data_IF_500556665797
#
_entry.id   IF_500556665797
#
_cell.length_a   1.000
_cell.length_b   1.000
_cell.length_c   1.000
_cell.angle_alpha   90.00
_cell.angle_beta   90.00
_cell.angle_gamma   90.00
#
_symmetry.space_group_name_H-M   'P 1'
#
loop_
_entity.id
_entity.type
_entity.pdbx_description
1 polymer ?
#
# COMPACT_ATOMS: atom_id res chain seq x y z
N UNK A 1 -33.04 -5.31 -17.40
CA UNK A 1 -33.49 -7.15 -17.06
C UNK A 1 -32.13 -7.81 -17.40
N UNK A 2 -32.21 -8.85 -16.26
CA UNK A 2 -30.93 -9.82 -15.85
C UNK A 2 -30.77 -10.66 -17.43
N UNK A 3 -29.74 -11.26 -17.38
CA UNK A 3 -29.36 -12.48 -17.85
C UNK A 3 -28.74 -13.13 -19.31
N UNK A 4 -27.14 -12.86 -19.02
CA UNK A 4 -26.48 -14.18 -19.06
C UNK A 4 -25.94 -14.93 -20.10
N UNK A 5 -25.10 -14.75 -20.60
CA UNK A 5 -24.17 -15.62 -21.49
C UNK A 5 -22.93 -16.41 -21.32
N UNK A 6 -23.43 -17.86 -21.77
CA UNK A 6 -22.48 -19.08 -21.20
C UNK A 6 -21.33 -19.48 -21.83
N UNK A 7 -20.15 -19.53 -20.67
CA UNK A 7 -19.27 -20.50 -21.14
C UNK A 7 -19.01 -21.30 -22.23
N UNK A 8 -17.88 -21.39 -23.03
CA UNK A 8 -17.17 -21.99 -23.73
C UNK A 8 -15.58 -21.80 -23.79
N UNK A 9 -14.64 -23.00 -23.68
CA UNK A 9 -13.14 -23.29 -23.00
C UNK A 9 -12.28 -22.84 -24.14
N UNK A 10 -10.94 -22.60 -23.98
CA UNK A 10 -9.86 -22.34 -25.13
C UNK A 10 -8.98 -24.07 -24.82
N UNK A 11 -9.43 -24.20 -25.92
CA UNK A 11 -8.45 -25.61 -26.42
C UNK A 11 -6.59 -25.78 -26.88
N UNK A 12 -6.93 -24.11 -26.28
CA UNK A 12 -4.90 -23.90 -26.63
C UNK A 12 -4.14 -24.29 -25.44
N UNK A 13 -4.46 -24.36 -23.94
CA UNK A 13 -4.27 -24.38 -23.17
C UNK A 13 -3.09 -25.85 -22.72
N UNK A 14 -4.11 -26.96 -23.24
CA UNK A 14 -3.55 -28.43 -22.65
C UNK A 14 -2.69 -28.64 -23.38
N UNK A 15 -2.06 -28.32 -24.79
CA UNK A 15 -0.94 -28.87 -25.73
C UNK A 15 0.34 -28.92 -25.10
N UNK A 16 0.65 -27.58 -24.63
CA UNK A 16 2.16 -27.23 -24.03
C UNK A 16 1.98 -27.77 -22.53
N UNK A 17 0.83 -27.92 -22.07
CA UNK A 17 1.24 -28.84 -20.82
C UNK A 17 1.58 -29.71 -20.87
N UNK A 18 1.20 -30.79 -21.28
CA UNK A 18 1.68 -32.00 -22.03
C UNK A 18 2.94 -32.53 -22.10
N UNK A 19 3.46 -31.44 -23.13
CA UNK A 19 4.73 -31.41 -23.44
C UNK A 19 6.26 -31.28 -22.29
N UNK A 20 5.41 -29.98 -21.24
CA UNK A 20 5.96 -29.50 -20.64
C UNK A 20 6.17 -30.66 -19.07
N UNK A 21 4.91 -31.83 -18.94
CA UNK A 21 5.38 -32.38 -17.79
C UNK A 21 5.76 -33.75 -18.22
N UNK A 22 6.20 -33.99 -19.64
CA UNK A 22 7.17 -34.65 -20.04
C UNK A 22 8.40 -34.81 -20.10
N UNK A 23 8.73 -33.55 -20.13
CA UNK A 23 10.10 -32.96 -19.80
C UNK A 23 10.46 -32.73 -18.35
N UNK A 24 9.49 -32.45 -17.18
CA UNK A 24 9.57 -32.59 -16.09
C UNK A 24 9.92 -33.99 -15.36
N UNK A 25 9.37 -34.91 -15.88
CA UNK A 25 9.92 -36.32 -15.44
C UNK A 25 10.86 -37.15 -16.04
N UNK A 26 11.59 -35.95 -17.07
CA UNK A 26 13.01 -36.89 -17.44
C UNK A 26 14.50 -36.26 -16.94
N UNK A 27 14.07 -35.01 -16.00
CA UNK A 27 15.12 -34.68 -15.61
C UNK A 27 15.08 -34.19 -14.33
N UNK A 28 14.19 -34.71 -13.55
CA UNK A 28 14.67 -34.73 -12.23
C UNK A 28 15.50 -35.97 -11.11
N UNK A 29 16.65 -35.21 -10.55
CA UNK A 29 18.22 -35.89 -10.85
C UNK A 29 17.89 -37.38 -9.51
N UNK A 30 18.36 -38.09 -9.72
CA UNK A 30 18.18 -40.04 -8.91
C UNK A 30 17.94 -39.53 -7.81
N UNK A 31 17.07 -40.21 -6.98
CA UNK A 31 17.64 -41.24 -6.03
C UNK A 31 17.72 -42.15 -6.39
N UNK A 32 19.09 -42.48 -5.54
CA UNK A 32 19.59 -43.91 -5.55
C UNK A 32 18.38 -44.80 -5.00
N UNK A 33 17.32 -45.37 -5.91
CA UNK A 33 16.40 -46.60 -5.43
C UNK A 33 17.69 -47.51 -6.39
N UNK A 34 18.66 -48.21 -5.00
CA UNK A 34 19.53 -49.65 -5.54
C UNK A 34 17.78 -50.30 -5.75
N UNK A 35 16.73 -50.58 -7.07
CA UNK A 35 16.18 -51.47 -7.89
C UNK A 35 16.47 -52.82 -7.19
N UNK A 36 15.85 -53.45 -5.70
CA UNK A 36 16.05 -54.52 -5.36
C UNK A 36 16.64 -55.79 -5.89
N UNK A 37 17.55 -56.44 -5.84
CA UNK A 37 18.28 -57.67 -7.12
C UNK A 37 16.96 -58.04 -7.87
N UNK A 38 16.49 -57.97 -8.74
CA UNK A 38 15.48 -58.60 -9.93
C UNK A 38 14.78 -59.29 -9.02
N UNK A 39 13.19 -58.91 -8.78
CA UNK A 39 12.54 -60.37 -8.02
C UNK A 39 12.03 -61.43 -9.07
N UNK A 40 13.03 -62.43 -8.18
CA UNK A 40 12.98 -63.72 -8.58
C UNK A 40 11.48 -64.52 -8.61
N UNK A 41 10.96 -64.71 -9.53
CA UNK A 41 9.47 -65.46 -9.28
C UNK A 41 10.07 -66.27 -8.70
N UNK A 42 9.25 -66.74 -7.13
CA UNK A 42 9.68 -68.10 -6.59
C UNK A 42 9.08 -69.59 -7.79
N UNK A 43 10.24 -70.10 -7.69
CA UNK A 43 9.95 -71.41 -8.86
C UNK A 43 9.35 -72.06 -7.83
N UNK A 44 8.13 -73.21 -7.91
CA UNK A 44 7.86 -73.84 -6.63
C UNK A 44 7.68 -75.07 -7.88
N UNK A 45 9.04 -76.25 -7.64
CA UNK A 45 8.57 -77.46 -7.79
C UNK A 45 8.01 -78.27 -7.39
N UNK A 46 7.03 -79.20 -8.02
CA UNK A 46 5.65 -79.98 -7.71
C UNK A 46 6.31 -81.38 -7.97
N UNK A 47 6.82 -82.08 -6.67
CA UNK A 47 7.41 -83.70 -7.81
C UNK A 47 6.00 -84.26 -7.61
N UNK A 48 5.59 -84.86 -9.41
CA UNK A 48 4.59 -85.88 -9.73
C UNK A 48 5.53 -86.48 -10.43
N UNK A 49 5.44 -88.53 -9.52
CA UNK A 49 5.78 -89.44 -9.80
C UNK A 49 4.66 -89.98 -10.77
N UNK A 50 5.00 -90.30 -12.51
CA UNK A 50 4.07 -90.98 -12.97
C UNK A 50 4.56 -92.10 -13.00
N UNK A 51 4.16 -93.54 -13.21
CA UNK A 51 4.78 -94.25 -13.20
C UNK A 51 5.00 -94.48 -15.23
N UNK A 52 6.05 -95.18 -15.13
CA UNK A 52 6.50 -94.90 -16.81
C UNK A 52 5.27 -96.73 -17.45
N UNK A 53 4.67 -96.34 -17.69
CA UNK A 53 3.44 -97.22 -18.22
C UNK A 53 2.63 -96.66 -19.50
N UNK A 54 2.55 -97.25 -21.11
CA UNK A 54 2.76 -96.30 -22.03
C UNK A 54 0.67 -96.41 -21.96
N UNK A 55 0.77 -95.67 -21.31
CA UNK A 55 -1.34 -95.59 -21.00
C UNK A 55 -1.32 -93.84 -20.91
N UNK A 56 -2.43 -93.32 -21.37
CA UNK A 56 -2.85 -91.61 -21.60
C UNK A 56 -3.61 -92.23 -19.92
N UNK A 57 -3.37 -90.95 -19.07
CA UNK A 57 -3.59 -90.91 -17.76
C UNK A 57 -4.98 -89.91 -17.94
N UNK A 58 -6.03 -90.05 -17.66
CA UNK A 58 -7.30 -88.82 -17.31
C UNK A 58 -6.31 -87.96 -15.69
N UNK A 59 -6.40 -86.65 -16.35
CA UNK A 59 -6.19 -85.54 -15.66
C UNK A 59 -7.15 -85.89 -13.97
N UNK A 60 -7.92 -86.38 -13.97
CA UNK A 60 -8.86 -86.63 -12.57
C UNK A 60 -7.91 -87.57 -11.80
N UNK A 61 -7.34 -88.55 -12.54
CA UNK A 61 -6.81 -89.56 -11.79
C UNK A 61 -5.51 -89.32 -11.01
N UNK A 62 -4.99 -87.69 -11.53
CA UNK A 62 -3.72 -86.96 -10.74
C UNK A 62 -4.17 -86.58 -9.37
N UNK A 63 -5.73 -86.71 -9.24
CA UNK A 63 -6.08 -85.83 -7.60
C UNK A 63 -5.53 -86.37 -6.85
N UNK A 64 -4.46 -86.20 -5.60
CA UNK A 64 -4.38 -86.87 -4.20
C UNK A 64 -4.86 -85.57 -2.83
N UNK A 65 -6.02 -86.11 -2.55
CA UNK A 65 -6.38 -85.20 -1.40
C UNK A 65 -5.31 -85.08 -0.28
N UNK A 66 -4.36 -86.15 -0.37
CA UNK A 66 -3.58 -86.36 0.43
C UNK A 66 -2.33 -85.70 0.57
N UNK A 67 -2.09 -84.46 -0.42
CA UNK A 67 -1.24 -83.97 -1.18
C UNK A 67 -1.61 -82.22 -1.65
N UNK A 68 -2.99 -82.71 -1.03
CA UNK A 68 -4.03 -80.99 -1.25
C UNK A 68 -4.21 -80.90 -2.58
N UNK A 69 -4.30 -81.70 -3.34
CA UNK A 69 -4.82 -81.78 -4.95
C UNK A 69 -5.90 -82.15 -5.37
N UNK A 70 -6.76 -81.60 -5.63
CA UNK A 70 -8.19 -81.32 -5.69
C UNK A 70 -8.30 -81.63 -7.36
N UNK A 71 -9.43 -82.12 -8.11
CA UNK A 71 -10.29 -82.05 -9.27
C UNK A 71 -10.72 -80.89 -9.63
N UNK A 72 -10.78 -80.60 -10.51
CA UNK A 72 -12.01 -79.10 -10.60
C UNK A 72 -13.07 -79.84 -10.88
N UNK A 73 -14.85 -79.23 -10.77
CA UNK A 73 -15.53 -80.07 -10.66
C UNK A 73 -15.81 -80.14 -12.32
N UNK A 74 -15.55 -79.94 -13.20
CA UNK A 74 -15.22 -79.86 -14.66
C UNK A 74 -14.42 -81.18 -15.14
N UNK A 75 -14.02 -81.32 -14.18
CA UNK A 75 -12.60 -83.02 -14.40
C UNK A 75 -11.56 -82.61 -15.50
N UNK A 76 -11.55 -81.15 -16.11
CA UNK A 76 -10.44 -80.87 -16.84
C UNK A 76 -8.92 -80.62 -16.35
N UNK A 77 -9.68 -80.34 -15.31
CA UNK A 77 -7.96 -80.36 -14.59
C UNK A 77 -7.94 -80.01 -12.83
N UNK A 78 -6.61 -79.80 -12.04
CA UNK A 78 -6.45 -80.18 -10.76
C UNK A 78 -6.37 -78.83 -10.10
N UNK A 79 -6.86 -78.53 -8.78
CA UNK A 79 -6.05 -77.24 -8.23
C UNK A 79 -5.52 -78.17 -6.97
N UNK A 80 -4.32 -76.81 -6.75
CA UNK A 80 -4.09 -76.96 -5.62
C UNK A 80 -3.94 -76.32 -4.43
N UNK A 81 -4.62 -76.88 -3.33
CA UNK A 81 -5.11 -75.72 -1.81
C UNK A 81 -4.41 -75.94 -0.86
N UNK A 82 -3.69 -74.98 -0.87
CA UNK A 82 -2.94 -74.57 1.12
C UNK A 82 -3.83 -74.03 1.76
N UNK A 83 -4.88 -74.88 2.65
CA UNK A 83 -4.76 -74.40 3.57
C UNK A 83 -3.60 -73.80 4.85
N UNK A 84 -3.51 -73.05 4.92
CA UNK A 84 -2.79 -71.91 5.62
C UNK A 84 -2.96 -70.63 5.58
N UNK A 85 -2.86 -69.75 6.94
CA UNK A 85 -3.04 -68.20 7.03
C UNK A 85 -2.16 -67.89 6.59
N UNK A 86 -1.31 -67.22 5.98
CA UNK A 86 0.06 -66.34 5.36
C UNK A 86 0.08 -65.46 6.25
N UNK A 87 0.89 -65.20 7.31
CA UNK A 87 1.66 -64.46 8.25
C UNK A 87 1.88 -62.56 7.50
N UNK A 88 1.07 -61.77 7.96
CA UNK A 88 0.87 -60.68 6.89
C UNK A 88 2.53 -60.35 6.85
N UNK A 89 3.46 -60.07 6.02
CA UNK A 89 4.23 -59.26 5.44
C UNK A 89 4.53 -58.25 5.76
N UNK A 90 5.14 -57.62 7.27
CA UNK A 90 5.01 -56.57 7.45
C UNK A 90 6.91 -56.01 7.45
N UNK A 91 6.89 -54.88 6.24
CA UNK A 91 7.79 -54.10 6.06
C UNK A 91 8.45 -53.69 7.12
N UNK A 92 9.83 -54.04 8.24
CA UNK A 92 10.07 -53.70 9.28
C UNK A 92 10.18 -52.11 8.77
N UNK A 93 10.05 -51.14 10.03
CA UNK A 93 9.98 -49.44 9.68
C UNK A 93 11.47 -49.11 9.41
N UNK A 94 12.91 -50.36 10.24
CA UNK A 94 14.08 -49.64 9.79
C UNK A 94 14.34 -49.61 8.32
N UNK A 95 13.51 -50.48 7.62
CA UNK A 95 13.55 -50.55 5.79
C UNK A 95 12.77 -49.18 5.54
N UNK A 96 12.11 -48.11 6.15
CA UNK A 96 11.19 -47.25 5.60
C UNK A 96 12.62 -45.96 6.02
N UNK A 97 13.25 -45.64 6.72
CA UNK A 97 14.09 -44.79 7.13
C UNK A 97 14.97 -44.00 6.33
N UNK A 98 15.14 -42.93 6.11
CA UNK A 98 16.64 -42.29 5.55
C UNK A 98 17.34 -42.08 6.79
N UNK A 99 18.38 -43.23 7.04
CA UNK A 99 19.31 -42.65 7.46
C UNK A 99 20.47 -41.20 7.41
N UNK A 100 20.28 -40.27 7.77
CA UNK A 100 20.96 -39.22 7.57
C UNK A 100 22.02 -39.70 8.51
N UNK A 101 23.29 -39.25 8.45
CA UNK A 101 24.39 -39.31 9.17
C UNK A 101 24.44 -37.90 9.93
N UNK A 102 24.20 -38.04 11.50
CA UNK A 102 24.11 -37.22 12.43
C UNK A 102 22.79 -37.17 12.99
N UNK A 103 21.90 -38.01 12.49
CA UNK A 103 20.03 -37.79 12.76
C UNK A 103 19.52 -36.37 12.16
N UNK A 104 20.07 -35.15 11.83
CA UNK A 104 19.24 -34.26 11.49
C UNK A 104 20.33 -33.52 10.16
N UNK A 105 20.08 -33.32 9.61
CA UNK A 105 20.75 -32.36 8.42
C UNK A 105 20.11 -30.21 9.08
N UNK A 106 21.22 -30.15 9.40
CA UNK A 106 21.90 -29.08 10.00
C UNK A 106 22.09 -28.06 8.68
N UNK A 107 20.95 -27.67 7.65
CA UNK A 107 20.97 -27.11 6.31
C UNK A 107 21.05 -25.38 7.07
N UNK A 108 22.50 -24.67 7.36
CA UNK A 108 22.75 -23.83 7.36
C UNK A 108 22.30 -22.64 6.31
N UNK A 109 21.07 -22.28 6.66
CA UNK A 109 20.63 -21.32 6.04
C UNK A 109 21.25 -20.24 5.37
N UNK A 110 21.80 -19.59 4.25
CA UNK A 110 23.25 -18.81 4.80
C UNK A 110 22.06 -17.18 4.29
N UNK A 111 22.64 -16.26 5.49
CA UNK A 111 22.16 -15.00 5.99
C UNK A 111 21.74 -14.28 4.60
N UNK A 112 20.63 -14.43 4.05
CA UNK A 112 20.43 -13.52 2.97
C UNK A 112 20.42 -11.87 3.39
N UNK A 113 21.45 -10.84 2.95
CA UNK A 113 21.49 -9.89 3.41
C UNK A 113 21.02 -8.48 2.21
N UNK A 114 19.75 -7.82 2.73
CA UNK A 114 19.03 -6.86 1.73
C UNK A 114 20.06 -5.96 1.55
N UNK A 115 20.35 -5.58 0.37
CA UNK A 115 21.04 -4.23 -0.06
C UNK A 115 19.99 -2.99 0.55
N UNK A 116 20.16 -2.13 1.68
CA UNK A 116 19.19 -1.30 2.06
C UNK A 116 18.31 -0.56 0.73
N UNK A 117 17.22 -0.01 0.90
CA UNK A 117 17.05 0.51 -0.10
C UNK A 117 17.88 1.99 -0.09
N UNK A 118 18.35 2.64 -1.06
CA UNK A 118 19.18 3.71 -1.42
C UNK A 118 17.92 4.99 -0.94
N UNK A 119 18.12 5.43 0.08
CA UNK A 119 17.35 7.12 0.41
C UNK A 119 17.58 7.86 -0.70
N UNK A 120 18.69 7.76 -1.54
CA UNK A 120 19.20 8.82 -2.32
C UNK A 120 18.42 9.13 -3.75
N UNK A 121 17.44 7.96 -3.83
CA UNK A 121 16.46 7.66 -5.17
C UNK A 121 15.27 8.63 -4.50
N UNK A 122 15.13 8.69 -3.45
CA UNK A 122 14.01 9.37 -3.15
C UNK A 122 13.90 11.09 -3.23
N UNK A 123 13.62 11.12 -4.91
CA UNK A 123 13.61 12.89 -5.33
C UNK A 123 12.21 13.00 -4.86
N UNK A 124 11.79 13.81 -3.58
CA UNK A 124 10.87 14.18 -2.88
C UNK A 124 10.49 15.60 -3.91
N UNK A 125 8.84 15.45 -4.18
CA UNK A 125 8.63 16.88 -4.84
C UNK A 125 9.14 18.22 -3.97
N UNK A 126 9.91 18.76 -4.67
CA UNK A 126 10.22 20.59 -3.47
C UNK A 126 8.65 21.23 -3.80
N UNK A 127 8.06 21.28 -2.94
CA UNK A 127 6.79 21.96 -2.99
C UNK A 127 6.92 23.27 -2.44
N UNK A 128 7.71 24.34 -3.12
CA UNK A 128 7.51 25.89 -3.26
C UNK A 128 6.96 26.70 -1.37
N UNK A 129 7.19 26.64 -0.22
CA UNK A 129 6.46 27.76 0.56
C UNK A 129 5.88 28.41 0.28
N UNK A 130 4.59 29.00 0.14
CA UNK A 130 4.01 29.91 -0.17
C UNK A 130 3.61 30.74 0.20
N UNK A 131 4.68 32.28 0.43
CA UNK A 131 4.00 33.44 1.31
C UNK A 131 3.50 34.59 0.47
N UNK A 132 2.33 35.14 0.35
CA UNK A 132 1.50 36.27 -0.35
C UNK A 132 1.52 36.87 1.07
N UNK A 133 1.26 38.10 0.32
CA UNK A 133 0.51 39.28 1.14
C UNK A 133 -0.79 39.97 -0.60
N UNK A 134 -1.93 40.22 0.28
CA UNK A 134 -2.66 41.45 -0.74
C UNK A 134 -3.33 42.33 0.13
N UNK A 135 -2.71 43.21 -0.33
CA UNK A 135 -3.47 44.61 -0.32
C UNK A 135 -4.78 45.00 -0.36
N UNK A 136 -5.78 45.10 0.21
CA UNK A 136 -7.44 45.27 0.11
C UNK A 136 -7.41 46.76 -0.67
N UNK A 137 -6.60 47.47 -0.55
CA UNK A 137 -6.78 48.65 -0.40
C UNK A 137 -5.77 49.79 -1.12
N UNK A 138 -6.09 50.67 -2.14
CA UNK A 138 -5.40 51.76 -2.28
C UNK A 138 -5.14 52.85 -1.62
N UNK A 139 -3.84 53.38 -1.59
CA UNK A 139 -2.82 54.03 -0.23
C UNK A 139 -3.19 55.46 -1.15
N UNK A 140 -3.59 56.65 -0.65
CA UNK A 140 -2.89 58.24 -0.81
C UNK A 140 -4.43 58.47 -1.93
N UNK A 141 -5.46 57.74 -2.27
CA UNK A 141 -6.21 57.82 -3.48
C UNK A 141 -7.36 57.97 -2.80
N UNK A 142 -7.94 58.89 -2.78
CA UNK A 142 -9.73 59.26 -2.52
C UNK A 142 -10.79 58.91 -3.31
N UNK A 143 -11.01 57.32 -2.70
CA UNK A 143 -11.85 56.78 -4.14
C UNK A 143 -12.81 55.96 -3.27
N UNK A 144 -12.83 55.98 -1.91
CA UNK A 144 -13.82 55.43 -0.56
C UNK A 144 -14.92 56.25 -0.02
N UNK A 145 -15.65 55.72 -0.26
CA UNK A 145 -17.15 56.77 0.34
C UNK A 145 -17.87 56.24 1.72
N UNK A 146 -17.70 57.20 2.76
CA UNK A 146 -18.19 57.47 3.63
C UNK A 146 -19.78 56.88 3.53
N UNK A 147 -20.15 56.81 5.09
CA UNK A 147 -22.36 57.08 4.80
C UNK A 147 -23.03 58.13 4.58
N UNK A 148 -22.11 59.21 5.33
CA UNK A 148 -22.39 60.85 5.16
C UNK A 148 -21.87 61.28 3.65
N UNK A 149 -21.49 60.36 2.40
CA UNK A 149 -21.01 61.07 1.02
C UNK A 149 -20.14 61.48 0.71
N UNK A 150 -18.80 61.41 1.94
CA UNK A 150 -18.02 62.33 1.93
C UNK A 150 -16.68 60.84 1.14
N UNK A 151 -15.88 61.24 0.05
CA UNK A 151 -14.47 60.88 -0.22
C UNK A 151 -13.42 60.90 0.83
N UNK A 152 -12.91 59.68 0.82
CA UNK A 152 -11.75 59.62 1.95
C UNK A 152 -10.37 58.52 1.48
N UNK A 153 -9.36 58.28 1.66
CA UNK A 153 -8.41 57.98 1.26
C UNK A 153 -7.67 57.07 2.29
N UNK A 154 -7.44 55.59 2.22
CA UNK A 154 -6.05 55.31 3.58
C UNK A 154 -4.87 55.67 3.16
N UNK A 155 -3.73 55.91 4.26
CA UNK A 155 -4.47 55.67 5.55
C UNK A 155 -5.46 56.25 6.06
N UNK A 156 -6.36 55.96 7.44
CA UNK A 156 -7.10 56.95 8.01
C UNK A 156 -7.00 57.82 9.03
N UNK A 157 -7.02 58.87 8.94
CA UNK A 157 -6.46 59.65 10.16
C UNK A 157 -7.92 59.97 11.17
N UNK A 158 -9.21 59.64 10.95
CA UNK A 158 -10.47 59.32 11.93
C UNK A 158 -11.10 58.53 11.35
N UNK A 159 -12.11 58.12 12.63
CA UNK A 159 -12.95 56.83 12.07
C UNK A 159 -14.09 57.24 11.13
N UNK A 160 -14.34 56.44 10.49
CA UNK A 160 -14.99 56.18 8.89
C UNK A 160 -15.86 54.97 8.98
N UNK A 161 -17.16 55.54 8.87
CA UNK A 161 -18.07 54.63 8.57
C UNK A 161 -18.98 54.36 7.33
N UNK A 162 -18.60 53.32 7.04
CA UNK A 162 -19.16 52.99 5.33
C UNK A 162 -20.31 51.93 5.50
N UNK A 163 -21.13 52.28 4.71
CA UNK A 163 -22.71 51.19 4.32
C UNK A 163 -21.73 49.68 3.95
N UNK A 164 -22.41 48.33 4.48
CA UNK A 164 -21.98 47.20 3.87
C UNK A 164 -21.92 47.46 2.24
N UNK A 165 -22.72 47.57 1.62
CA UNK A 165 -22.65 47.90 0.17
C UNK A 165 -21.60 48.41 -0.07
N UNK A 166 -21.00 49.59 0.25
CA UNK A 166 -20.39 50.70 0.07
C UNK A 166 -18.87 49.38 -0.01
N UNK A 167 -18.42 49.57 1.40
CA UNK A 167 -17.74 48.38 1.66
C UNK A 167 -17.33 47.13 1.50
N UNK A 168 -18.25 46.81 0.32
CA UNK A 168 -18.00 45.31 -0.41
C UNK A 168 -17.49 45.44 -1.63
N UNK A 169 -18.62 46.49 -2.29
CA UNK A 169 -17.94 46.80 -3.30
C UNK A 169 -16.80 47.79 -3.77
N UNK A 170 -16.44 48.41 -2.80
CA UNK A 170 -15.09 49.34 -3.02
C UNK A 170 -13.83 48.87 -2.14
N UNK A 171 -14.05 47.74 -1.44
CA UNK A 171 -12.92 47.33 -0.65
C UNK A 171 -12.44 45.86 -0.85
N UNK A 172 -13.74 45.07 -0.59
CA UNK A 172 -13.37 43.69 -1.40
C UNK A 172 -13.51 43.05 -2.66
N UNK A 173 -14.50 43.67 -3.55
CA UNK A 173 -14.94 43.08 -4.73
C UNK A 173 -13.73 43.91 -5.52
N UNK A 174 -13.47 45.30 -5.18
CA UNK A 174 -12.47 46.08 -6.61
C UNK A 174 -11.14 45.56 -6.51
N UNK A 175 -10.90 44.44 -5.65
CA UNK A 175 -9.52 43.80 -6.00
C UNK A 175 -9.71 42.43 -6.42
N UNK A 176 -10.87 41.99 -6.04
CA UNK A 176 -11.08 40.48 -6.48
C UNK A 176 -10.38 39.70 -5.40
N UNK A 177 -10.15 40.28 -4.54
CA UNK A 177 -8.84 39.37 -3.81
C UNK A 177 -9.36 37.97 -3.45
N UNK A 178 -10.87 37.62 -2.84
CA UNK A 178 -11.86 36.44 -2.89
C UNK A 178 -11.64 35.20 -4.47
N UNK A 179 -11.34 35.88 -5.32
CA UNK A 179 -11.01 35.01 -6.16
C UNK A 179 -9.55 34.72 -6.63
N UNK A 180 -8.68 35.96 -6.39
CA UNK A 180 -7.50 35.37 -6.55
C UNK A 180 -6.70 34.82 -5.10
N UNK A 181 -7.01 34.35 -4.01
CA UNK A 181 -7.32 33.64 -3.11
C UNK A 181 -7.73 32.28 -3.56
N UNK A 182 -9.23 32.05 -3.76
CA UNK A 182 -9.32 30.30 -4.83
C UNK A 182 -8.77 30.33 -5.56
N UNK A 183 -8.07 31.03 -6.13
CA UNK A 183 -7.42 30.65 -7.59
C UNK A 183 -6.14 30.16 -6.97
N UNK A 184 -5.28 30.79 -5.87
CA UNK A 184 -4.14 30.08 -5.20
C UNK A 184 -4.39 28.53 -4.72
N UNK A 185 -5.11 28.30 -3.76
CA UNK A 185 -5.79 27.12 -3.75
C UNK A 185 -6.34 26.05 -4.29
N UNK A 186 -7.50 26.65 -5.02
CA UNK A 186 -7.37 25.66 -6.34
C UNK A 186 -6.46 25.36 -6.87
N UNK A 187 -5.45 25.99 -7.02
CA UNK A 187 -3.70 25.59 -7.60
C UNK A 187 -3.01 24.50 -7.37
N UNK A 188 -2.85 24.78 -5.48
CA UNK A 188 -2.64 23.98 -4.81
C UNK A 188 -3.24 22.40 -4.68
N UNK A 189 -4.74 22.39 -4.57
CA UNK A 189 -5.54 21.85 -4.94
C UNK A 189 -5.64 20.57 -5.75
N UNK A 190 -4.77 21.53 -6.80
CA UNK A 190 -5.01 20.76 -8.23
C UNK A 190 -3.88 19.90 -8.74
N UNK A 191 -2.60 20.13 -7.14
CA UNK A 191 -1.37 18.93 -7.16
C UNK A 191 -1.75 17.84 -6.42
N UNK A 192 -3.11 17.77 -5.93
CA UNK A 192 -3.37 16.83 -4.93
C UNK A 192 -4.06 15.47 -5.73
N UNK A 193 -3.70 14.52 -5.57
CA UNK A 193 -2.80 13.93 -4.55
C UNK A 193 -1.30 13.65 -5.69
N UNK A 194 -0.48 13.82 -3.96
CA UNK A 194 1.30 14.07 -5.22
C UNK A 194 1.22 12.64 -4.53
N UNK A 195 1.93 12.35 -5.80
CA UNK A 195 2.38 10.96 -5.76
C UNK A 195 3.92 10.70 -5.12
N UNK A 196 4.36 10.48 -4.50
CA UNK A 196 5.73 9.90 -4.08
C UNK A 196 6.67 8.58 -5.00
N UNK A 197 5.75 7.84 -5.22
CA UNK A 197 6.54 7.02 -6.59
C UNK A 197 6.81 5.69 -5.79
N UNK A 198 6.39 5.64 -4.11
CA UNK A 198 7.42 4.66 -3.43
C UNK A 198 7.51 3.26 -4.14
N UNK A 199 5.99 2.79 -4.61
CA UNK A 199 5.88 1.73 -5.57
C UNK A 199 7.12 1.62 -6.65
N UNK A 200 7.63 2.93 -7.37
CA UNK A 200 8.84 2.72 -8.47
C UNK A 200 9.88 1.99 -7.64
N UNK A 201 10.30 2.55 -6.56
CA UNK A 201 11.40 2.33 -6.21
C UNK A 201 11.51 0.47 -5.73
N UNK A 202 10.65 0.00 -5.35
CA UNK A 202 10.34 -1.40 -5.16
C UNK A 202 11.18 -1.89 -6.64
N UNK A 203 10.45 -1.44 -7.72
CA UNK A 203 10.61 -2.15 -8.79
C UNK A 203 12.53 -2.20 -9.34
N UNK A 204 12.90 -1.06 -8.91
CA UNK A 204 14.70 -0.99 -9.64
C UNK A 204 15.54 -1.89 -8.39
N UNK A 205 14.59 -2.36 -7.12
CA UNK A 205 15.39 -3.46 -6.52
C UNK A 205 15.58 -4.76 -6.64
N UNK A 206 14.81 -5.02 -7.73
CA UNK A 206 15.26 -6.51 -8.64
C UNK A 206 15.47 -7.64 -7.53
N UNK A 207 14.94 -7.75 -6.73
CA UNK A 207 15.36 -8.59 -5.72
C UNK A 207 14.55 -10.04 -6.29
N UNK A 208 15.92 -11.14 -5.83
CA UNK A 208 14.72 -13.01 -6.58
C UNK A 208 15.50 -13.31 -5.03
N UNK A 209 14.54 -14.11 -4.37
CA UNK A 209 13.09 -13.92 -4.46
C UNK A 209 12.46 -12.39 -4.57
N UNK A 210 11.17 -12.23 -4.96
CA UNK A 210 10.80 -10.85 -4.58
C UNK A 210 9.94 -10.75 -3.75
N UNK A 211 10.96 -10.85 -2.94
CA UNK A 211 10.23 -10.63 -1.24
C UNK A 211 9.78 -9.37 -0.54
N UNK A 212 9.95 -8.31 -0.89
CA UNK A 212 9.26 -7.29 -1.06
C UNK A 212 8.05 -6.91 -1.57
N UNK A 213 6.60 -6.70 -0.77
CA UNK A 213 5.56 -6.16 -1.36
C UNK A 213 5.44 -5.04 -1.53
N UNK A 214 5.42 -4.51 -0.52
CA UNK A 214 4.80 -2.94 -1.06
C UNK A 214 5.68 -1.96 -0.33
N UNK A 215 5.97 -0.62 -0.16
CA UNK A 215 6.44 0.13 0.54
C UNK A 215 5.81 0.46 1.57
N UNK A 216 5.19 0.90 3.25
CA UNK A 216 4.00 1.77 3.11
C UNK A 216 4.07 2.86 3.89
N UNK A 217 5.30 2.99 4.32
CA UNK A 217 5.64 4.34 4.95
C UNK A 217 7.05 4.56 4.90
N UNK A 218 7.80 5.98 4.54
CA UNK A 218 8.34 6.59 5.02
C UNK A 218 8.90 7.26 6.33
N UNK A 219 9.62 6.75 7.29
CA UNK A 219 9.66 7.67 8.56
C UNK A 219 10.50 8.70 8.78
N UNK A 220 10.34 9.59 9.19
CA UNK A 220 10.54 11.32 8.98
C UNK A 220 11.37 11.45 9.99
N UNK A 221 12.98 11.79 9.58
CA UNK A 221 13.30 11.80 10.97
C UNK A 221 13.64 12.63 12.30
N UNK A 222 13.43 12.65 13.39
CA UNK A 222 13.45 13.41 14.40
C UNK A 222 13.94 14.94 14.15
N UNK A 223 14.21 15.62 13.24
CA UNK A 223 14.61 17.10 13.40
C UNK A 223 13.84 18.28 13.22
N UNK A 224 14.32 19.17 13.96
CA UNK A 224 13.82 20.60 14.02
C UNK A 224 13.05 21.19 12.94
N UNK A 225 14.12 20.75 11.40
CA UNK A 225 13.92 21.12 10.39
C UNK A 225 12.79 20.46 9.12
N UNK A 226 12.29 18.92 9.89
CA UNK A 226 11.13 18.46 9.08
C UNK A 226 9.59 18.96 10.06
N UNK A 227 8.73 20.08 9.36
CA UNK A 227 7.89 20.86 10.35
C UNK A 227 6.96 21.25 8.69
N UNK A 228 5.87 21.56 9.07
CA UNK A 228 4.45 22.29 8.29
C UNK A 228 4.29 23.48 9.40
N UNK A 229 4.31 24.61 8.77
CA UNK A 229 4.40 25.96 9.20
C UNK A 229 2.77 26.57 8.33
N UNK A 230 1.85 26.77 9.69
CA UNK A 230 1.02 28.02 8.72
C UNK A 230 0.81 29.18 9.70
N UNK A 231 0.28 30.33 8.87
CA UNK A 231 0.19 31.82 8.98
C UNK A 231 -0.75 32.62 8.38
N UNK A 232 -1.44 32.77 9.06
CA UNK A 232 -2.44 33.63 8.66
C UNK A 232 -2.56 34.88 9.44
N UNK A 233 -2.79 36.16 9.03
CA UNK A 233 -3.11 37.31 9.03
C UNK A 233 -4.10 37.97 8.41
N UNK A 234 -5.28 38.96 9.64
CA UNK A 234 -6.43 39.50 9.11
C UNK A 234 -5.18 41.15 9.57
N UNK A 235 -4.60 41.85 9.09
CA UNK A 235 -4.61 42.94 9.31
C UNK A 235 -5.36 44.43 8.98
N UNK A 236 -6.25 44.65 9.45
CA UNK A 236 -7.16 45.87 9.74
C UNK A 236 -8.18 45.99 8.81
N UNK A 237 -9.00 44.79 8.30
CA UNK A 237 -9.70 44.11 7.58
C UNK A 237 -11.14 44.27 8.71
N UNK A 238 -12.28 44.80 8.72
CA UNK A 238 -13.43 44.51 9.78
C UNK A 238 -13.91 43.72 9.05
N UNK A 239 -13.98 42.82 8.78
CA UNK A 239 -14.77 41.50 8.42
C UNK A 239 -13.91 40.32 8.69
N UNK A 240 -14.38 39.01 9.29
CA UNK A 240 -13.81 38.14 9.41
C UNK A 240 -12.85 37.44 8.01
N UNK A 241 -11.83 36.58 8.13
CA UNK A 241 -11.15 36.02 7.47
C UNK A 241 -12.03 34.09 7.71
N UNK A 242 -13.08 33.94 7.12
CA UNK A 242 -13.12 32.19 7.04
C UNK A 242 -14.00 31.66 5.56
N UNK A 243 -13.46 30.77 5.18
CA UNK A 243 -12.78 29.53 6.51
C UNK A 243 -11.04 29.86 6.32
N UNK A 244 -10.58 29.93 7.44
CA UNK A 244 -9.39 29.76 7.73
C UNK A 244 -9.09 28.25 7.88
N UNK A 245 -8.07 27.77 7.40
CA UNK A 245 -7.10 26.35 7.53
C UNK A 245 -6.12 26.25 6.76
N UNK A 246 -5.73 24.50 7.47
CA UNK A 246 -4.27 23.98 6.22
C UNK A 246 -4.47 22.68 7.22
N UNK A 247 -4.21 21.80 6.01
CA UNK A 247 -3.68 20.51 6.26
C UNK A 247 -3.11 19.58 5.34
N UNK A 248 -2.24 18.92 5.87
CA UNK A 248 -1.70 17.84 5.35
C UNK A 248 -2.26 15.94 5.85
N UNK A 249 -2.43 15.59 4.81
CA UNK A 249 -2.67 13.92 4.88
C UNK A 249 -2.26 13.62 3.93
N UNK A 250 -2.12 12.23 4.45
CA UNK A 250 -1.40 11.25 3.86
C UNK A 250 -1.97 9.40 4.02
N UNK A 251 -1.81 8.83 2.52
CA UNK A 251 -2.23 7.69 2.86
C UNK A 251 -1.49 6.43 1.56
N UNK A 252 -2.20 5.42 1.31
CA UNK A 252 -1.44 4.84 0.40
C UNK A 252 -2.57 4.37 -0.65
N UNK A 253 -3.84 4.41 -0.05
CA UNK A 253 -5.07 3.62 -1.04
C UNK A 253 -6.45 5.05 -0.83
N UNK A 254 -6.31 5.13 0.24
CA UNK A 254 -7.12 6.22 0.74
C UNK A 254 -6.38 7.39 1.75
N UNK A 255 -6.41 8.93 1.50
CA UNK A 255 -6.11 9.73 2.37
C UNK A 255 -6.31 10.04 3.75
N UNK A 256 -5.95 9.14 4.53
CA UNK A 256 -6.87 8.45 5.70
C UNK A 256 -6.32 9.12 7.03
N UNK A 257 -4.75 9.38 7.05
CA UNK A 257 -3.86 9.66 8.46
C UNK A 257 -3.81 11.60 7.90
N UNK A 258 -4.31 12.02 8.98
CA UNK A 258 -3.84 13.17 8.72
C UNK A 258 -2.63 13.70 9.78
N UNK A 259 -1.60 14.08 9.07
CA UNK A 259 -0.52 14.46 9.78
C UNK A 259 -0.69 15.95 10.30
N UNK A 260 -0.88 16.98 9.85
CA UNK A 260 -1.56 18.37 10.38
C UNK A 260 -2.58 18.33 9.81
N UNK A 261 -3.44 19.39 10.56
CA UNK A 261 -5.17 20.08 11.12
C UNK A 261 -4.62 21.61 11.78
N UNK A 262 -4.00 22.28 11.27
CA UNK A 262 -4.05 23.81 11.55
C UNK A 262 -5.70 24.47 11.01
N UNK A 263 -6.69 24.75 12.07
CA UNK A 263 -8.03 25.51 11.89
C UNK A 263 -8.10 25.87 12.72
N UNK A 264 -7.79 27.39 12.70
CA UNK A 264 -8.39 28.55 13.83
C UNK A 264 -10.15 28.68 13.44
N UNK A 265 -10.32 27.95 12.01
CA UNK A 265 -11.77 28.38 11.37
C UNK A 265 -12.01 29.62 11.23
N UNK A 266 -11.88 30.76 11.94
CA UNK A 266 -12.57 32.04 11.64
C UNK A 266 -10.94 33.06 12.24
N UNK A 267 -10.58 34.26 11.40
CA UNK A 267 -9.82 35.23 12.17
C UNK A 267 -10.69 36.68 12.12
N UNK A 268 -10.62 36.97 12.91
CA UNK A 268 -11.34 38.53 13.38
C UNK A 268 -10.35 39.65 12.95
N UNK A 269 -11.03 40.57 12.83
CA UNK A 269 -9.91 42.12 12.66
C UNK A 269 -9.15 42.04 13.40
N UNK A 270 -7.45 42.18 12.50
CA UNK A 270 -6.42 42.02 13.67
C UNK A 270 -5.69 40.95 14.53
N UNK A 271 -6.09 40.11 14.01
CA UNK A 271 -5.72 38.34 14.82
C UNK A 271 -4.93 38.20 13.28
N UNK A 272 -4.03 37.43 14.52
CA UNK A 272 -3.19 36.52 13.87
C UNK A 272 -2.73 35.23 13.98
N UNK A 273 -2.71 34.22 13.43
CA UNK A 273 -3.07 32.34 13.49
C UNK A 273 -0.97 32.20 13.42
N UNK A 274 -0.56 31.58 14.06
CA UNK A 274 0.68 31.23 13.65
C UNK A 274 0.71 29.64 14.31
N UNK A 275 0.90 28.56 14.00
CA UNK A 275 1.16 27.34 13.74
C UNK A 275 2.48 26.28 13.25
N UNK A 276 2.81 25.57 14.17
CA UNK A 276 4.13 24.99 13.46
C UNK A 276 4.04 23.31 14.20
N UNK A 277 3.47 22.63 13.06
CA UNK A 277 3.30 21.32 13.66
C UNK A 277 4.96 20.42 13.02
N UNK A 278 5.77 19.77 14.06
CA UNK A 278 6.58 18.97 13.97
C UNK A 278 6.76 17.46 12.91
N UNK A 279 6.92 17.57 12.16
CA UNK A 279 7.26 15.98 11.04
C UNK A 279 7.37 15.02 11.50
N UNK A 280 8.69 15.18 12.23
CA UNK A 280 9.49 14.38 13.00
C UNK A 280 8.97 12.89 14.00
N UNK A 281 9.27 12.02 13.34
CA UNK A 281 8.89 10.26 13.78
C UNK A 281 7.45 10.42 13.63
N UNK A 282 7.18 11.21 12.25
CA UNK A 282 5.64 10.94 11.40
C UNK A 282 5.94 9.80 10.46
N UNK A 283 5.12 9.04 10.20
CA UNK A 283 4.80 8.03 8.72
C UNK A 283 4.47 8.98 7.69
N UNK A 284 5.01 9.24 6.48
CA UNK A 284 4.53 9.76 5.15
C UNK A 284 4.46 8.35 4.20
N UNK A 285 3.14 7.97 3.65
CA UNK A 285 2.37 7.21 2.66
C UNK A 285 2.99 7.77 1.30
N UNK A 286 2.46 6.95 0.31
CA UNK A 286 2.58 6.93 -1.22
C UNK A 286 1.91 8.44 -1.67
N UNK A 287 1.02 8.76 -0.50
CA UNK A 287 0.42 9.92 -1.33
C UNK A 287 -0.04 10.95 -0.38
N UNK A 288 0.06 12.21 -0.70
CA UNK A 288 0.15 13.33 0.42
C UNK A 288 -1.29 14.64 -0.13
N UNK A 289 -1.94 14.76 0.42
CA UNK A 289 -2.83 16.07 -0.07
C UNK A 289 -2.43 17.39 1.11
N UNK A 290 -2.33 18.38 0.33
CA UNK A 290 -1.81 19.56 1.20
C UNK A 290 -3.64 20.16 0.72
N UNK A 291 -4.24 20.84 1.56
CA UNK A 291 -5.45 21.54 1.52
C UNK A 291 -5.25 22.79 2.56
N UNK A 292 -5.44 23.68 1.58
CA UNK A 292 -5.70 25.34 2.08
C UNK A 292 -6.96 26.04 2.06
N UNK A 293 -7.32 26.70 2.74
CA UNK A 293 -8.38 27.81 2.58
C UNK A 293 -8.19 28.89 3.11
N UNK A 294 -8.59 30.11 2.61
CA UNK A 294 -8.62 31.33 3.52
C UNK A 294 -9.26 32.36 2.50
N UNK A 295 -10.77 33.03 3.08
CA UNK A 295 -11.37 34.03 2.04
C UNK A 295 -11.76 35.39 3.20
N UNK A 296 -12.11 36.04 3.01
CA UNK A 296 -12.63 37.62 3.19
C UNK A 296 -13.99 37.28 3.09
N UNK A 297 -14.78 37.59 4.54
CA UNK A 297 -15.89 37.66 4.41
C UNK A 297 -16.42 39.00 4.02
N UNK A 298 -17.53 38.68 3.40
CA UNK A 298 -18.48 40.02 3.36
C UNK A 298 -19.30 40.61 4.44
N UNK A 299 -19.52 41.82 4.19
CA UNK A 299 -20.52 42.86 5.44
C UNK A 299 -21.95 42.16 4.78
N UNK A 300 -22.75 41.87 6.04
CA UNK A 300 -23.93 41.91 6.28
C UNK A 300 -24.41 43.06 5.30
N UNK A 301 -25.44 42.79 4.39
CA UNK A 301 -26.54 43.85 3.90
C UNK A 301 -27.13 44.27 4.42
N UNK A 302 -27.02 46.14 4.38
CA UNK A 302 -27.77 46.70 5.30
C UNK A 302 -27.17 47.14 6.43
N UNK A 303 -26.09 46.70 7.27
CA UNK A 303 -25.34 47.18 8.25
C UNK A 303 -24.41 48.06 7.84
N UNK A 304 -23.48 48.96 8.76
CA UNK A 304 -22.74 49.76 8.90
C UNK A 304 -20.69 48.76 9.24
N UNK A 305 -20.07 49.52 8.13
CA UNK A 305 -18.83 49.02 8.89
C UNK A 305 -17.75 50.32 9.47
N UNK A 306 -17.54 49.86 10.49
CA UNK A 306 -16.29 50.97 11.05
C UNK A 306 -15.32 51.07 10.67
N UNK A 307 -14.82 51.72 10.44
CA UNK A 307 -13.46 51.85 10.32
C UNK A 307 -12.31 52.61 11.25
N UNK A 308 -11.29 52.50 11.93
CA UNK A 308 -10.13 52.92 12.79
C UNK A 308 -9.40 53.42 12.58
N UNK A 309 -8.90 54.65 13.10
CA UNK A 309 -7.31 55.26 12.92
C UNK A 309 -6.89 54.14 13.64
N UNK A 310 -5.04 54.43 13.43
CA UNK A 310 -4.04 54.23 14.55
C UNK A 310 -3.94 54.45 15.51
N UNK A 311 -4.16 54.29 16.65
CA UNK A 311 -3.80 54.90 18.32
C UNK A 311 -5.63 55.53 18.32
N UNK A 312 -6.64 54.79 18.11
CA UNK A 312 -8.04 55.02 18.55
C UNK A 312 -7.82 55.14 19.94
N UNK A 313 -8.56 55.75 20.71
CA UNK A 313 -9.38 55.67 22.24
C UNK A 313 -9.91 54.59 22.39
N UNK A 314 -10.75 53.61 21.53
CA UNK A 314 -11.47 52.83 21.83
C UNK A 314 -11.02 51.48 21.57
N UNK A 315 -9.70 51.64 21.21
CA UNK A 315 -9.11 50.05 21.53
C UNK A 315 -9.28 48.78 20.47
N UNK A 316 -10.46 49.63 19.18
CA UNK A 316 -10.13 48.91 18.43
C UNK A 316 -8.99 48.88 17.29
N UNK A 317 -8.97 47.56 16.51
CA UNK A 317 -8.03 47.64 15.88
C UNK A 317 -8.25 48.52 14.60
N UNK A 318 -7.02 48.72 14.40
CA UNK A 318 -6.37 50.03 13.58
C UNK A 318 -6.62 49.34 11.97
N UNK A 319 -7.37 50.24 10.91
CA UNK A 319 -7.28 50.11 9.46
C UNK A 319 -6.70 50.46 9.21
N UNK A 320 -5.22 51.07 9.55
CA UNK A 320 -4.25 52.08 8.83
C UNK A 320 -3.74 50.85 7.79
N UNK A 321 -3.35 49.99 8.10
CA UNK A 321 -2.95 49.08 6.99
C UNK A 321 -3.80 47.94 6.59
N UNK A 322 -4.81 47.81 5.14
CA UNK A 322 -5.81 47.10 5.41
C UNK A 322 -5.14 45.68 3.64
N UNK A 323 -5.02 44.43 4.67
CA UNK A 323 -4.23 43.44 3.66
C UNK A 323 -4.62 41.75 4.83
N UNK A 324 -4.68 40.97 3.45
CA UNK A 324 -4.56 39.41 3.98
C UNK A 324 -2.95 39.36 3.84
N UNK A 325 -2.42 38.32 4.67
CA UNK A 325 -1.12 38.18 4.40
C UNK A 325 -1.28 36.24 4.71
N UNK A 326 -0.78 35.52 4.24
CA UNK A 326 -0.91 34.41 4.25
C UNK A 326 0.54 33.76 4.22
N UNK A 327 0.95 32.30 5.09
CA UNK A 327 2.05 31.66 4.60
C UNK A 327 1.80 30.49 4.84
N UNK A 328 2.36 29.34 3.86
CA UNK A 328 2.18 28.14 4.68
C UNK A 328 4.01 26.90 3.74
N UNK A 329 4.13 26.55 4.50
CA UNK A 329 5.41 25.92 4.44
C UNK A 329 5.46 24.69 4.72
N UNK A 330 5.55 23.64 4.04
CA UNK A 330 5.99 22.30 4.35
C UNK A 330 7.56 21.59 4.04
N UNK A 331 8.25 21.48 4.82
CA UNK A 331 9.63 21.08 4.80
C UNK A 331 10.01 19.94 5.30
N UNK A 332 10.90 18.66 4.26
CA UNK A 332 11.24 17.46 4.54
C UNK A 332 12.69 17.86 5.01
N UNK A 333 13.37 17.77 5.98
CA UNK A 333 14.66 17.28 5.78
C UNK A 333 15.54 15.69 5.57
N UNK A 334 15.40 15.13 6.58
CA UNK A 334 15.60 13.63 6.40
C UNK A 334 15.36 12.62 6.73
N UNK A 335 15.07 11.07 6.58
CA UNK A 335 14.12 10.40 6.67
C UNK A 335 15.26 9.01 7.89
N UNK A 336 14.28 8.49 8.09
CA UNK A 336 15.21 7.55 9.48
C UNK A 336 14.88 6.45 9.10
N UNK A 337 13.71 5.74 8.14
CA UNK A 337 13.92 4.29 7.86
C UNK A 337 12.55 4.30 6.97
N UNK A 338 12.16 3.44 6.65
CA UNK A 338 11.32 2.81 5.54
C UNK A 338 10.78 1.02 6.23
N UNK A 339 9.16 1.88 6.43
CA UNK A 339 8.24 0.60 6.88
C UNK A 339 7.67 -0.28 5.61
N UNK A 340 7.76 -1.21 5.40
CA UNK A 340 7.95 -2.40 4.54
C UNK A 340 6.65 -3.40 4.42
N UNK A 341 6.15 -4.06 3.56
CA UNK A 341 5.00 -5.46 3.51
C UNK A 341 6.02 -5.87 2.73
N UNK A 342 6.23 -7.55 3.35
CA UNK A 342 7.34 -8.32 2.73
C UNK A 342 5.54 -9.51 2.08
N UNK A 343 5.81 -10.09 1.06
CA UNK A 343 5.76 -11.26 0.55
C UNK A 343 5.88 -12.52 1.30
N UNK A 344 4.98 -13.56 1.13
CA UNK A 344 5.20 -14.95 1.88
C UNK A 344 5.95 -15.20 0.47
N UNK A 345 7.46 -15.99 1.19
CA UNK A 345 8.39 -16.58 -0.37
C UNK A 345 9.04 -17.53 0.60
N UNK A 346 9.12 -18.87 -0.59
CA UNK A 346 9.80 -19.88 -0.01
C UNK A 346 11.01 -19.89 -0.41
N UNK A 347 11.98 -19.59 0.93
CA UNK A 347 13.35 -19.55 -0.06
C UNK A 347 14.20 -21.27 -0.39
N UNK A 348 14.99 -20.98 -1.52
CA UNK A 348 15.33 -22.02 -2.03
C UNK A 348 16.28 -22.71 -1.03
N UNK A 349 15.21 -24.21 -0.43
CA UNK A 349 16.86 -25.13 0.04
C UNK A 349 17.62 -26.08 -0.90
N UNK A 350 19.35 -25.39 -0.43
CA UNK A 350 19.71 -26.35 -1.35
C UNK A 350 19.41 -27.81 -1.46
N UNK A 351 19.26 -28.08 -2.62
CA UNK A 351 19.58 -29.63 -2.40
C UNK A 351 20.25 -30.29 -2.28
N UNK A 352 20.58 -31.46 -1.38
CA UNK A 352 21.47 -32.16 -0.87
C UNK A 352 22.27 -32.46 -1.85
N UNK A 353 23.61 -32.27 -1.52
CA UNK A 353 24.78 -32.82 -2.46
C UNK A 353 25.25 -34.02 -2.49
N UNK A 354 25.12 -34.70 -3.38
CA UNK A 354 24.68 -36.15 -3.16
C UNK A 354 26.17 -36.52 -4.14
#
# INVERSE_FOLDING_TARGET
LKVDLSSSTPRWKTGLLHTLGVIFLLIAPGCDFDIPEKFEMPTWFIDIKLPLVQTKYEMGDLANPDYHIYPTEDSMGFQVMYEGTLEPQTIEPEYLKVDFPGGYLDIDIPEISFPGIPASGLELPDIPAIDQKFDMVFYGVPMYTDTTGNTFSFPITEKRVMSAENYNSQIIDQLVVNTLLGAIFDGLASLNPLDLGLETMLTDLALDPPILKSIDTINIADTEESKFVTYFENRGIPTNLTPAFSRLVTGNEELSDTLVNHNPGTLATGETFLDTTMLGGKGLCNFIELAAGLLVEYAEEGTFVELWPEGNAEGHAPSDSIYVKFKIEFALDEFTGIDITTNDVDLPVPLPEI
#
